data_IF_645651716313
#
_entry.id   IF_645651716313
#
_cell.length_a   1.000
_cell.length_b   1.000
_cell.length_c   1.000
_cell.angle_alpha   90.00
_cell.angle_beta   90.00
_cell.angle_gamma   90.00
#
_symmetry.space_group_name_H-M   'P 1'
#
loop_
_entity.id
_entity.type
_entity.pdbx_description
1 polymer ?
#
# COMPACT_ATOMS: atom_id res chain seq x y z
N UNK A 1 14.13 5.91 -1.47
CA UNK A 1 12.70 5.28 -1.64
C UNK A 1 11.46 5.66 -1.40
N UNK A 2 10.57 5.78 -1.96
CA UNK A 2 9.58 6.33 -2.09
C UNK A 2 8.12 5.52 -1.73
N UNK A 3 8.05 5.49 -0.40
CA UNK A 3 7.15 4.63 0.01
C UNK A 3 5.65 5.00 0.12
N UNK A 4 4.39 4.61 -0.01
CA UNK A 4 2.97 5.39 0.61
C UNK A 4 2.67 4.16 1.47
N UNK A 5 2.00 4.49 2.04
CA UNK A 5 1.03 3.68 3.14
C UNK A 5 -0.41 3.80 2.78
N UNK A 6 -1.05 2.93 2.46
CA UNK A 6 -2.84 2.65 2.30
C UNK A 6 -3.45 2.52 2.97
N UNK A 7 -4.42 3.18 3.52
CA UNK A 7 -5.50 2.57 4.69
C UNK A 7 -6.15 1.86 4.10
N UNK A 8 -6.60 0.86 4.69
CA UNK A 8 -7.59 -0.32 4.08
C UNK A 8 -8.33 -0.37 5.14
N UNK A 9 -9.71 -0.59 4.84
CA UNK A 9 -10.78 -0.21 5.77
C UNK A 9 -11.61 -1.78 6.24
N UNK A 10 -11.43 -2.53 5.17
CA UNK A 10 -12.67 -3.67 5.41
C UNK A 10 -11.60 -4.15 3.95
N UNK A 11 -12.20 -5.40 3.77
CA UNK A 11 -11.65 -6.69 3.01
C UNK A 11 -12.23 -6.50 1.81
N UNK A 12 -13.00 -5.94 1.28
CA UNK A 12 -13.43 -5.57 -0.03
C UNK A 12 -12.58 -3.78 -0.68
N UNK A 13 -12.31 -3.15 -0.13
CA UNK A 13 -11.24 -2.27 -0.81
C UNK A 13 -9.38 -3.20 -0.05
N UNK A 14 -9.23 -3.98 0.72
CA UNK A 14 -8.17 -4.74 0.18
C UNK A 14 -7.92 -5.22 -0.90
N UNK A 15 -8.96 -6.53 -1.54
CA UNK A 15 -9.15 -7.33 -2.45
C UNK A 15 -8.68 -6.01 -3.48
N UNK A 16 -9.90 -4.83 -3.84
CA UNK A 16 -9.47 -4.14 -4.99
C UNK A 16 -8.31 -3.26 -4.83
N UNK A 17 -7.54 -3.15 -4.08
CA UNK A 17 -6.47 -2.65 -3.78
C UNK A 17 -5.18 -3.31 -4.48
N UNK A 18 -5.24 -4.86 -3.91
CA UNK A 18 -4.00 -5.60 -4.34
C UNK A 18 -4.60 -6.24 -5.97
N UNK A 19 -5.74 -6.32 -6.29
CA UNK A 19 -6.01 -6.53 -7.94
C UNK A 19 -5.40 -5.11 -8.91
N UNK A 20 -5.20 -3.84 -8.36
CA UNK A 20 -4.74 -2.70 -8.90
C UNK A 20 -3.30 -2.27 -8.59
N UNK A 21 -3.13 -2.92 -7.57
CA UNK A 21 -1.31 -3.11 -7.39
C UNK A 21 -0.70 -4.21 -8.78
N UNK A 22 -1.95 -5.27 -8.61
CA UNK A 22 -1.31 -6.41 -9.52
C UNK A 22 -1.26 -6.19 -11.32
N UNK A 23 -2.40 -5.08 -11.47
CA UNK A 23 -3.00 -4.67 -12.47
C UNK A 23 -2.10 -3.69 -13.28
N UNK A 24 -1.05 -3.22 -12.08
CA UNK A 24 0.02 -1.74 -12.49
C UNK A 24 1.10 -2.71 -12.13
N UNK A 25 1.35 -3.99 -11.80
CA UNK A 25 2.54 -4.61 -12.17
C UNK A 25 3.49 -4.77 -10.99
N UNK A 26 2.93 -4.30 -9.88
CA UNK A 26 3.09 -3.95 -8.41
C UNK A 26 3.52 -5.46 -7.88
N UNK A 27 4.94 -5.82 -7.22
CA UNK A 27 5.31 -7.62 -6.49
C UNK A 27 4.52 -7.57 -5.70
N UNK A 28 3.79 -8.60 -5.15
CA UNK A 28 3.19 -9.04 -3.91
C UNK A 28 4.16 -9.72 -3.22
N UNK A 29 5.32 -9.05 -2.26
CA UNK A 29 6.49 -9.70 -1.74
C UNK A 29 6.09 -10.78 -0.52
N UNK A 30 4.88 -10.51 0.04
CA UNK A 30 4.49 -11.37 1.68
C UNK A 30 3.16 -12.23 0.93
N UNK A 31 2.71 -12.16 -0.19
CA UNK A 31 1.17 -12.49 -0.29
C UNK A 31 0.11 -12.50 0.16
N UNK A 32 0.21 -11.13 0.76
CA UNK A 32 -0.99 -10.09 0.86
C UNK A 32 -2.47 -11.22 0.38
N UNK A 33 -3.17 -11.51 0.98
CA UNK A 33 -4.34 -12.11 0.33
C UNK A 33 -6.15 -11.40 1.20
N UNK A 34 -6.84 -11.72 1.10
CA UNK A 34 -8.33 -11.66 1.75
C UNK A 34 -7.77 -11.28 3.17
N UNK A 35 -7.49 -12.63 4.07
CA UNK A 35 -6.85 -12.59 4.85
C UNK A 35 -6.11 -12.12 5.97
N UNK A 36 -5.35 -10.82 5.60
CA UNK A 36 -4.47 -10.01 5.87
C UNK A 36 -5.66 -9.16 6.62
N UNK A 37 -5.44 -8.92 7.77
CA UNK A 37 -6.18 -7.75 9.09
C UNK A 37 -5.72 -7.07 9.15
N UNK A 38 -4.66 -6.54 8.82
CA UNK A 38 -4.06 -5.46 9.53
C UNK A 38 -4.57 -4.07 8.12
N UNK A 39 -4.90 -2.99 9.14
CA UNK A 39 -5.67 -2.00 8.25
C UNK A 39 -4.69 -0.66 7.16
N UNK A 40 -3.57 -1.80 6.67
CA UNK A 40 -2.83 -0.82 6.32
C UNK A 40 -1.96 -1.76 5.56
N UNK A 41 -1.55 -1.30 3.84
CA UNK A 41 -1.07 -2.36 3.21
C UNK A 41 0.43 -0.67 2.58
N UNK A 42 1.48 -1.56 2.60
CA UNK A 42 2.75 -0.32 2.10
C UNK A 42 2.74 -1.06 1.07
N UNK A 43 3.13 0.40 0.20
CA UNK A 43 3.38 0.04 -1.17
C UNK A 43 4.81 0.78 -1.15
N UNK A 44 6.20 0.44 -2.34
CA UNK A 44 7.09 0.86 -2.66
C UNK A 44 7.31 1.06 -4.10
N UNK A 45 7.08 2.32 -4.02
CA UNK A 45 6.55 2.99 -5.83
C UNK A 45 8.34 2.61 -6.47
N UNK A 46 9.60 3.17 -5.71
CA UNK A 46 10.63 2.66 -6.74
C UNK A 46 10.86 1.37 -7.33
N UNK A 47 10.78 0.21 -6.39
CA UNK A 47 11.07 -1.49 -6.31
C UNK A 47 9.88 -1.87 -7.17
N UNK A 48 8.38 -0.75 -7.37
CA UNK A 48 7.03 -2.04 -7.50
C UNK A 48 6.78 -3.09 -6.95
N UNK A 49 6.89 -3.13 -5.62
CA UNK A 49 6.55 -3.75 -4.74
C UNK A 49 5.45 -2.95 -3.36
N UNK A 50 4.70 -4.41 -2.99
CA UNK A 50 4.10 -3.81 -1.66
C UNK A 50 3.75 -4.96 -1.05
N UNK A 51 3.57 -4.49 0.31
CA UNK A 51 3.83 -5.46 1.02
C UNK A 51 2.41 -5.34 3.22
N UNK A 52 2.55 -5.85 3.88
CA UNK A 52 2.10 -6.10 4.77
C UNK A 52 2.47 -5.65 6.11
N UNK A 53 2.33 -5.08 6.92
CA UNK A 53 3.30 -4.54 7.91
C UNK A 53 2.46 -4.49 9.72
N UNK A 54 3.26 -4.37 10.93
CA UNK A 54 2.90 -4.13 11.64
C UNK A 54 2.85 -3.09 12.40
N UNK A 55 1.95 -2.93 13.74
CA UNK A 55 1.78 -1.81 14.26
C UNK A 55 3.24 -1.20 14.83
N UNK A 56 3.96 -1.86 15.21
CA UNK A 56 5.54 -1.43 15.77
C UNK A 56 5.99 -0.86 14.53
N UNK A 57 6.15 -1.57 13.63
CA UNK A 57 6.91 -1.16 12.32
C UNK A 57 6.31 0.42 11.88
N UNK A 58 4.85 0.39 11.98
CA UNK A 58 4.00 1.77 11.10
C UNK A 58 4.52 2.69 13.09
N UNK A 59 4.23 2.52 13.75
CA UNK A 59 4.89 3.58 15.12
C UNK A 59 6.25 3.92 15.10
N UNK A 60 7.50 2.96 14.74
CA UNK A 60 8.59 3.82 14.44
C UNK A 60 8.42 4.60 12.83
N UNK A 61 7.94 4.30 11.67
CA UNK A 61 7.90 5.19 10.95
C UNK A 61 7.08 6.62 11.17
N UNK A 62 6.31 6.36 11.82
CA UNK A 62 5.07 7.79 12.42
C UNK A 62 6.21 8.66 13.38
N UNK A 63 6.92 7.85 14.01
CA UNK A 63 7.89 8.83 14.86
C UNK A 63 9.08 9.54 14.77
N UNK A 64 9.62 9.01 13.19
CA UNK A 64 10.43 9.43 12.23
C UNK A 64 9.74 10.08 11.21
N UNK A 65 8.49 10.86 11.53
CA UNK A 65 7.90 12.10 10.43
C UNK A 65 7.92 11.03 9.10
N UNK A 66 8.50 9.75 8.47
CA UNK A 66 8.53 9.08 7.57
C UNK A 66 7.01 8.69 6.75
N UNK A 67 6.26 8.89 7.75
CA UNK A 67 5.12 8.13 7.19
C UNK A 67 3.86 8.87 6.46
N UNK A 68 3.99 8.69 5.39
CA UNK A 68 2.29 9.26 4.58
C UNK A 68 1.75 8.48 4.41
N UNK A 69 0.43 8.94 5.38
CA UNK A 69 -0.82 7.66 5.06
C UNK A 69 -1.85 8.12 4.20
N UNK A 70 -2.38 7.64 3.31
CA UNK A 70 -3.39 8.06 2.06
C UNK A 70 -4.75 7.11 2.29
N UNK A 71 -5.65 6.94 1.77
CA UNK A 71 -7.09 6.18 1.83
C UNK A 71 -6.39 5.43 -0.28
N UNK A 72 -7.36 4.58 -0.11
CA UNK A 72 -7.32 3.74 -1.26
C UNK A 72 -7.60 4.82 -2.62
N UNK A 73 -9.06 5.81 -2.36
CA UNK A 73 -9.49 6.36 -2.94
C UNK A 73 -8.04 7.49 -3.00
N UNK A 74 -7.70 7.63 -2.16
CA UNK A 74 -6.55 9.08 -2.23
C UNK A 74 -5.60 8.67 -3.32
N UNK A 75 -5.31 7.07 -3.10
CA UNK A 75 -3.98 6.81 -3.83
C UNK A 75 -4.28 6.43 -5.62
N UNK A 76 -5.70 6.50 -5.86
CA UNK A 76 -6.76 6.08 -7.28
C UNK A 76 -6.53 7.89 -8.26
N UNK A 77 -7.16 8.73 -6.90
CA UNK A 77 -7.23 10.20 -7.17
C UNK A 77 -6.02 10.73 -7.88
N UNK A 78 -5.04 10.02 -6.66
CA UNK A 78 -3.61 10.72 -7.13
C UNK A 78 -2.59 10.09 -8.65
N UNK A 79 -2.06 10.97 -8.91
CA UNK A 79 -1.72 10.26 -10.35
C UNK A 79 0.03 9.63 -9.59
N UNK A 80 0.17 9.00 -8.74
CA UNK A 80 1.61 7.90 -7.87
C UNK A 80 1.94 7.41 -8.35
N UNK A 81 1.07 6.83 -9.71
CA UNK A 81 1.57 5.79 -10.53
C UNK A 81 1.96 6.65 -12.14
N UNK A 82 2.90 6.19 -12.35
CA UNK A 82 3.80 6.67 -13.58
C UNK A 82 2.22 6.66 -14.57
N UNK A 83 2.15 7.71 -15.54
CA UNK A 83 1.56 7.31 -17.08
C UNK A 83 2.23 5.74 -17.42
N UNK A 84 1.44 5.17 -17.76
CA UNK A 84 1.72 3.82 -18.65
C UNK A 84 1.85 4.62 -19.57
N UNK A 85 2.80 4.89 -20.35
CA UNK A 85 3.49 4.47 -22.26
C UNK A 85 2.74 3.55 -22.44
#
# INVERSE_FOLDING_TARGET
MKQITVKVENQQQLAYLLDILRSKGYKNVQRLNKRYSFPVVVVDLDRKQFFGTNTTCMAALASQGKMCVITVEQLLAQRFFPATL
#
